data_IF_235621675124
#
_entry.id   IF_235621675124
#
_cell.length_a   1.000
_cell.length_b   1.000
_cell.length_c   1.000
_cell.angle_alpha   90.00
_cell.angle_beta   90.00
_cell.angle_gamma   90.00
#
_symmetry.space_group_name_H-M   'P 1'
#
loop_
_entity.id
_entity.type
_entity.pdbx_description
1 polymer ?
#
# COMPACT_ATOMS: atom_id res chain seq x y z
N UNK A 1 22.95 9.42 -11.73
CA UNK A 1 22.98 11.00 -12.21
C UNK A 1 22.45 11.79 -11.03
N UNK A 2 23.18 12.22 -10.36
CA UNK A 2 22.63 13.31 -9.23
C UNK A 2 23.06 14.61 -9.65
N UNK A 3 21.92 15.40 -9.34
CA UNK A 3 21.65 16.86 -9.83
C UNK A 3 22.21 17.63 -8.41
N UNK A 4 23.24 18.71 -8.64
CA UNK A 4 23.13 19.76 -6.72
C UNK A 4 22.59 20.50 -7.47
N UNK A 5 21.08 20.48 -6.62
CA UNK A 5 20.43 21.23 -6.17
C UNK A 5 20.65 22.15 -4.98
N UNK A 6 20.38 23.46 -4.52
CA UNK A 6 20.70 23.91 -3.40
C UNK A 6 18.91 24.30 -2.64
N UNK A 7 19.32 23.41 -1.82
CA UNK A 7 17.93 23.68 -0.57
C UNK A 7 17.96 23.96 0.54
N UNK A 8 16.95 24.70 0.74
CA UNK A 8 17.14 25.19 2.77
C UNK A 8 16.51 24.46 3.30
N UNK A 9 17.18 24.08 4.76
CA UNK A 9 16.50 23.38 5.49
C UNK A 9 16.08 23.76 7.10
N UNK A 10 14.87 23.74 7.64
CA UNK A 10 14.85 24.10 8.77
C UNK A 10 15.86 23.78 9.86
N UNK A 11 15.97 24.21 11.29
CA UNK A 11 16.81 24.23 11.99
C UNK A 11 16.91 22.54 12.25
N UNK A 12 15.71 22.45 13.12
CA UNK A 12 14.92 20.96 13.23
C UNK A 12 15.83 19.77 12.16
N UNK A 13 15.35 19.82 10.75
CA UNK A 13 15.62 19.40 9.74
C UNK A 13 16.87 18.59 10.02
N UNK A 14 17.44 19.89 9.74
CA UNK A 14 19.25 20.27 9.79
C UNK A 14 19.96 19.75 11.14
N UNK A 15 19.58 19.29 12.25
CA UNK A 15 20.03 18.77 13.35
C UNK A 15 19.50 17.76 13.40
N UNK A 16 17.71 17.18 13.16
CA UNK A 16 17.95 15.63 12.81
C UNK A 16 18.83 14.78 11.99
N UNK A 17 19.31 15.64 10.59
CA UNK A 17 19.56 14.77 9.55
C UNK A 17 21.20 14.70 10.26
N UNK A 18 21.61 16.12 10.97
CA UNK A 18 22.76 15.59 11.91
C UNK A 18 22.75 14.23 12.72
N UNK A 19 21.90 14.03 13.98
CA UNK A 19 22.19 12.70 14.62
C UNK A 19 22.04 11.62 13.64
N UNK A 20 21.39 11.53 12.54
CA UNK A 20 21.41 10.08 11.64
C UNK A 20 23.23 10.20 10.76
N UNK A 21 23.80 11.43 10.79
CA UNK A 21 24.86 11.13 10.58
C UNK A 21 25.81 10.64 11.56
N UNK A 22 26.13 11.35 13.14
CA UNK A 22 26.73 10.82 13.70
C UNK A 22 26.17 9.60 14.37
N UNK A 23 25.18 9.05 14.18
CA UNK A 23 25.23 7.20 14.99
C UNK A 23 25.46 6.66 13.49
N UNK A 24 25.74 7.60 12.31
CA UNK A 24 26.90 6.26 11.39
C UNK A 24 26.08 5.84 10.51
N UNK A 25 24.26 6.04 10.26
CA UNK A 25 23.61 5.81 9.59
C UNK A 25 23.75 6.54 8.07
N UNK A 26 24.07 7.13 8.08
CA UNK A 26 24.46 8.11 6.67
C UNK A 26 25.58 8.85 6.60
N UNK A 27 26.02 8.89 5.25
CA UNK A 27 27.50 9.57 4.72
C UNK A 27 27.64 11.00 5.07
N UNK A 28 26.19 11.76 4.91
CA UNK A 28 26.16 13.63 4.48
C UNK A 28 24.36 13.55 4.86
N UNK A 29 24.42 14.75 4.70
CA UNK A 29 23.09 15.41 5.25
C UNK A 29 22.32 15.47 3.81
N UNK A 30 23.04 15.30 2.49
CA UNK A 30 22.42 14.68 1.40
C UNK A 30 22.07 13.74 0.82
N UNK A 31 22.41 12.79 1.43
CA UNK A 31 22.43 11.42 1.60
C UNK A 31 20.70 10.82 2.19
N UNK A 32 20.77 11.83 3.52
CA UNK A 32 19.52 11.64 4.20
C UNK A 32 18.22 11.70 3.31
N UNK A 33 18.61 13.39 2.43
CA UNK A 33 17.57 14.36 2.07
C UNK A 33 16.86 13.10 1.09
N UNK A 34 18.04 12.15 0.02
CA UNK A 34 17.74 11.77 -1.15
C UNK A 34 16.97 10.24 -0.75
N UNK A 35 17.42 9.39 0.10
CA UNK A 35 16.45 8.81 0.86
C UNK A 35 15.19 9.02 1.69
N UNK A 36 15.11 10.43 1.98
CA UNK A 36 13.73 11.33 2.48
C UNK A 36 12.87 11.14 1.31
N UNK A 37 13.11 11.64 0.06
CA UNK A 37 12.51 11.69 -1.23
C UNK A 37 12.48 10.69 -1.60
N UNK A 38 13.40 9.56 -2.15
CA UNK A 38 12.50 8.46 -2.09
C UNK A 38 11.74 7.43 -1.64
N UNK A 39 11.75 7.76 0.03
CA UNK A 39 10.49 7.09 0.86
C UNK A 39 9.27 8.21 0.25
N UNK A 40 9.48 8.85 0.28
CA UNK A 40 8.11 9.73 0.05
C UNK A 40 7.70 9.45 -1.26
N UNK A 41 7.98 9.44 -2.06
CA UNK A 41 7.70 8.78 -3.82
C UNK A 41 7.40 7.75 -3.73
N UNK A 42 7.93 6.73 -2.99
CA UNK A 42 7.32 5.13 -2.82
C UNK A 42 5.84 5.44 -2.06
N UNK A 43 6.04 5.75 -0.54
CA UNK A 43 4.61 6.26 -0.26
C UNK A 43 3.54 7.02 -1.05
N UNK A 44 3.71 7.92 -1.52
CA UNK A 44 3.09 8.33 -2.40
C UNK A 44 2.15 7.39 -3.85
N UNK A 45 3.45 6.75 -4.79
CA UNK A 45 2.95 5.58 -5.82
C UNK A 45 2.45 4.54 -4.63
N UNK A 46 2.14 4.45 -3.41
CA UNK A 46 1.72 3.07 -2.82
C UNK A 46 0.12 3.29 -2.69
N UNK A 47 -0.07 4.93 -1.76
CA UNK A 47 -1.37 5.24 -1.78
C UNK A 47 -1.97 5.71 -2.99
N UNK A 48 -1.39 5.86 -3.93
CA UNK A 48 -2.28 6.05 -5.69
C UNK A 48 -2.63 4.42 -5.99
N UNK A 49 -1.49 3.40 -5.93
CA UNK A 49 -2.24 2.07 -6.14
C UNK A 49 -3.02 1.70 -5.20
N UNK A 50 -3.16 1.73 -4.16
CA UNK A 50 -4.43 1.70 -3.35
C UNK A 50 -5.54 2.24 -3.57
N UNK A 51 -5.69 3.52 -3.59
CA UNK A 51 -6.78 4.53 -4.69
C UNK A 51 -7.69 4.07 -5.61
N UNK A 52 -6.56 3.50 -6.35
CA UNK A 52 -6.77 3.08 -7.93
C UNK A 52 -7.65 1.61 -7.64
N UNK A 53 -6.55 1.14 -6.86
CA UNK A 53 -7.54 -0.47 -6.53
C UNK A 53 -8.47 -0.57 -5.69
N UNK A 54 -8.68 0.66 -5.12
CA UNK A 54 -10.40 0.68 -3.90
C UNK A 54 -11.41 1.32 -4.96
N UNK A 55 -10.89 2.26 -5.66
CA UNK A 55 -12.01 2.70 -6.75
C UNK A 55 -12.27 1.87 -7.73
N UNK A 56 -11.59 1.19 -8.22
CA UNK A 56 -11.90 -0.55 -8.95
C UNK A 56 -12.84 -0.94 -8.23
N UNK A 57 -12.30 -1.91 -6.93
CA UNK A 57 -13.02 -2.84 -6.27
C UNK A 57 -14.93 -1.82 -6.24
N UNK A 58 -14.93 -0.83 -5.48
CA UNK A 58 -16.02 0.21 -5.67
C UNK A 58 -17.09 -0.08 -7.08
N UNK A 59 -16.14 0.72 -7.99
CA UNK A 59 -17.00 0.55 -9.12
C UNK A 59 -17.79 -0.92 -9.59
N UNK A 60 -16.93 -1.74 -9.58
CA UNK A 60 -17.33 -3.42 -9.86
C UNK A 60 -18.24 -3.57 -8.87
N UNK A 61 -18.06 -3.37 -7.56
CA UNK A 61 -19.43 -3.69 -6.36
C UNK A 61 -20.92 -3.05 -6.86
N UNK A 62 -20.20 -1.33 -7.19
CA UNK A 62 -21.74 -0.81 -7.90
C UNK A 62 -22.59 -1.38 -8.87
N UNK A 63 -21.50 -1.32 -9.92
CA UNK A 63 -22.18 -2.60 -11.23
C UNK A 63 -22.71 -3.53 -11.31
N UNK A 64 -22.20 -4.19 -10.14
CA UNK A 64 -22.39 -6.27 -9.98
C UNK A 64 -23.93 -6.01 -9.54
N UNK A 65 -24.70 -7.37 -9.28
CA UNK A 65 -25.97 -7.57 -8.76
C UNK A 65 -25.62 -7.45 -7.73
N UNK A 66 -26.57 -7.08 -7.01
CA UNK A 66 -26.99 -7.14 -5.23
C UNK A 66 -27.75 -8.13 -5.12
N UNK A 67 -27.21 -9.04 -4.80
CA UNK A 67 -27.79 -10.06 -3.57
C UNK A 67 -28.24 -10.00 -2.36
N UNK A 68 -29.24 -10.30 -1.64
CA UNK A 68 -29.90 -10.32 -0.11
C UNK A 68 -29.01 -11.16 0.58
N UNK A 69 -29.18 -11.41 1.97
CA UNK A 69 -28.41 -11.72 2.58
C UNK A 69 -29.18 -13.49 2.70
N UNK A 70 -29.90 -13.60 2.31
CA UNK A 70 -30.87 -15.31 2.12
C UNK A 70 -30.13 -15.92 1.14
N UNK A 71 -30.32 -15.48 -0.15
CA UNK A 71 -29.49 -15.33 -1.55
C UNK A 71 -27.96 -15.57 -1.64
N UNK A 72 -27.24 -14.93 -0.53
CA UNK A 72 -25.73 -15.31 -0.33
C UNK A 72 -25.73 -16.45 0.24
N UNK A 73 -26.38 -16.67 1.45
CA UNK A 73 -26.16 -17.77 1.97
C UNK A 73 -26.38 -19.34 1.62
N UNK A 74 -27.67 -19.05 0.53
CA UNK A 74 -27.61 -20.16 -0.15
C UNK A 74 -26.38 -20.55 -1.10
N UNK A 75 -25.97 -19.67 -2.52
CA UNK A 75 -24.97 -19.53 -2.68
C UNK A 75 -23.84 -19.84 -2.52
N UNK A 76 -23.79 -19.34 -0.92
CA UNK A 76 -21.98 -20.07 -0.68
C UNK A 76 -22.16 -21.54 0.12
N UNK A 77 -23.82 -21.59 0.83
CA UNK A 77 -23.92 -23.20 1.17
C UNK A 77 -23.77 -24.09 -0.06
N UNK A 78 -24.24 -23.86 -1.60
CA UNK A 78 -23.97 -24.44 -2.72
C UNK A 78 -22.55 -24.85 -2.91
N UNK A 79 -21.38 -23.71 -3.03
CA UNK A 79 -20.60 -23.46 -3.28
C UNK A 79 -19.63 -24.39 -2.20
N UNK A 80 -19.71 -24.66 -1.59
CA UNK A 80 -18.69 -25.88 0.03
C UNK A 80 -19.69 -26.91 -0.68
N UNK A 81 -20.67 -27.26 -0.71
CA UNK A 81 -21.38 -28.52 -1.01
C UNK A 81 -19.99 -29.54 -2.15
N UNK A 82 -20.49 -28.32 -3.26
CA UNK A 82 -19.63 -28.26 -4.64
C UNK A 82 -18.55 -28.99 -4.37
N UNK A 83 -17.41 -27.74 -3.61
CA UNK A 83 -15.92 -28.19 -3.13
C UNK A 83 -16.24 -29.42 -2.37
N UNK A 84 -16.81 -29.57 -1.43
CA UNK A 84 -16.83 -30.69 -0.83
C UNK A 84 -16.74 -31.94 -1.49
N UNK A 85 -17.85 -32.04 -2.36
CA UNK A 85 -18.28 -33.31 -3.54
C UNK A 85 -16.68 -33.57 -4.31
N UNK A 86 -16.49 -32.26 -4.74
CA UNK A 86 -14.69 -32.12 -5.89
C UNK A 86 -13.79 -32.80 -4.68
N UNK A 87 -13.76 -32.65 -3.55
CA UNK A 87 -12.69 -33.33 -2.39
C UNK A 87 -12.77 -34.37 -1.80
N UNK A 88 -14.23 -35.31 -2.33
CA UNK A 88 -14.64 -36.52 -1.70
C UNK A 88 -15.15 -36.42 -0.15
N UNK A 89 -15.11 -35.21 0.43
CA UNK A 89 -15.54 -34.97 1.96
C UNK A 89 -17.09 -34.72 2.22
N UNK A 90 -17.86 -35.15 1.34
CA UNK A 90 -19.17 -35.75 1.18
C UNK A 90 -19.32 -37.01 0.75
N UNK A 91 -19.56 -37.73 2.36
CA UNK A 91 -20.51 -39.09 2.25
C UNK A 91 -21.71 -39.22 1.89
#
# INVERSE_FOLDING_TARGET
MTVKSSVSLTDEQYAFARTLIEAGRYSSVSAVLQQGVDLLRRRMDAEELETAALRELLLRRRNGEFTDARGMDKRLAEMVADKRRAHGLLS
#
